data_IF_106562226959
#
_entry.id   IF_106562226959
#
_cell.length_a   1.000
_cell.length_b   1.000
_cell.length_c   1.000
_cell.angle_alpha   90.00
_cell.angle_beta   90.00
_cell.angle_gamma   90.00
#
_symmetry.space_group_name_H-M   'P 1'
#
loop_
_entity.id
_entity.type
_entity.pdbx_description
1 polymer ?
#
# COMPACT_ATOMS: atom_id res chain seq x y z
N UNK A 1 -25.69 -52.09 47.96
CA UNK A 1 -24.85 -50.30 48.29
C UNK A 1 -24.48 -50.20 47.02
N UNK A 2 -24.36 -50.98 46.28
CA UNK A 2 -22.77 -50.72 45.20
C UNK A 2 -23.15 -50.01 44.05
N UNK A 3 -24.62 -50.36 43.52
CA UNK A 3 -25.10 -49.88 42.25
C UNK A 3 -25.44 -48.57 42.01
N UNK A 4 -25.67 -47.53 43.38
CA UNK A 4 -26.01 -46.41 43.26
C UNK A 4 -24.58 -45.77 43.23
N UNK A 5 -23.70 -46.46 43.71
CA UNK A 5 -21.89 -45.79 43.53
C UNK A 5 -21.35 -46.01 42.36
N UNK A 6 -21.85 -47.21 41.52
CA UNK A 6 -21.18 -47.20 39.95
C UNK A 6 -21.82 -46.67 39.39
N UNK A 7 -23.34 -46.25 39.13
CA UNK A 7 -23.83 -44.96 38.74
C UNK A 7 -23.39 -43.74 38.71
N UNK A 8 -23.04 -43.29 39.89
CA UNK A 8 -22.31 -41.89 40.52
C UNK A 8 -21.03 -41.53 39.44
N UNK A 9 -19.91 -43.06 39.36
CA UNK A 9 -18.39 -43.22 38.96
C UNK A 9 -19.37 -43.10 37.46
N UNK A 10 -20.03 -43.68 36.84
CA UNK A 10 -20.54 -43.36 35.14
C UNK A 10 -21.06 -42.66 34.66
N UNK A 11 -21.44 -41.76 35.00
CA UNK A 11 -21.80 -40.44 35.52
C UNK A 11 -20.56 -39.25 35.51
N UNK A 12 -19.72 -39.16 36.91
CA UNK A 12 -18.66 -38.44 36.55
C UNK A 12 -17.96 -38.51 35.23
N UNK A 13 -17.49 -39.73 34.82
CA UNK A 13 -16.92 -40.34 33.24
C UNK A 13 -17.38 -39.33 32.56
N UNK A 14 -18.55 -40.08 32.11
CA UNK A 14 -18.91 -39.24 30.71
C UNK A 14 -19.22 -37.78 30.79
N UNK A 15 -19.36 -37.52 31.99
CA UNK A 15 -18.96 -35.56 32.06
C UNK A 15 -17.71 -35.21 32.17
N UNK A 16 -16.64 -35.78 32.26
CA UNK A 16 -15.27 -35.70 31.99
C UNK A 16 -15.16 -35.86 30.37
N UNK A 17 -15.65 -36.78 30.22
CA UNK A 17 -15.42 -37.24 28.71
C UNK A 17 -15.93 -35.79 27.98
N UNK A 18 -17.68 -35.42 28.00
CA UNK A 18 -18.02 -34.61 27.50
C UNK A 18 -17.29 -33.03 27.71
N UNK A 19 -16.85 -32.86 28.99
CA UNK A 19 -15.74 -31.51 29.12
C UNK A 19 -14.76 -31.48 28.22
N UNK A 20 -13.97 -32.56 27.75
CA UNK A 20 -12.73 -32.81 27.50
C UNK A 20 -13.01 -32.54 25.92
N UNK A 21 -14.48 -33.35 25.02
CA UNK A 21 -14.89 -33.20 23.92
C UNK A 21 -14.76 -31.54 24.19
N UNK A 22 -15.89 -30.94 24.35
CA UNK A 22 -15.98 -29.46 24.18
C UNK A 22 -14.61 -28.69 23.92
N UNK A 23 -13.96 -29.27 25.34
CA UNK A 23 -12.46 -28.38 25.41
C UNK A 23 -11.68 -28.11 23.72
N UNK A 24 -11.77 -29.50 23.37
CA UNK A 24 -10.98 -29.52 22.16
C UNK A 24 -11.76 -29.17 20.90
N UNK A 25 -13.29 -29.41 20.84
CA UNK A 25 -13.87 -28.18 19.88
C UNK A 25 -13.73 -26.85 19.67
N UNK A 26 -13.31 -26.25 21.15
CA UNK A 26 -13.05 -24.87 21.45
C UNK A 26 -11.93 -24.55 20.86
N UNK A 27 -10.92 -25.49 21.50
CA UNK A 27 -9.22 -25.12 21.11
C UNK A 27 -9.36 -25.41 19.03
N UNK A 28 -10.13 -26.15 18.92
CA UNK A 28 -9.62 -26.27 17.04
C UNK A 28 -10.18 -24.98 16.99
N UNK A 29 -11.45 -24.60 17.25
CA UNK A 29 -12.45 -23.38 16.34
C UNK A 29 -11.04 -21.97 16.79
N UNK A 30 -10.72 -22.32 17.61
CA UNK A 30 -9.43 -20.86 18.02
C UNK A 30 -8.45 -21.25 16.96
N UNK A 31 -7.58 -22.54 16.70
CA UNK A 31 -6.56 -22.58 16.31
C UNK A 31 -6.99 -21.78 14.56
N UNK A 32 -8.43 -22.76 13.79
CA UNK A 32 -9.19 -22.59 12.46
C UNK A 32 -8.97 -20.80 12.65
N UNK A 33 -9.51 -19.88 13.57
CA UNK A 33 -9.24 -18.60 13.81
C UNK A 33 -8.15 -17.76 13.41
N UNK A 34 -7.11 -18.45 14.21
CA UNK A 34 -5.87 -17.93 14.25
C UNK A 34 -5.08 -18.04 12.60
N UNK A 35 -4.87 -19.52 12.43
CA UNK A 35 -4.50 -19.71 10.80
C UNK A 35 -5.34 -18.61 9.41
N UNK A 36 -6.58 -18.56 10.26
CA UNK A 36 -7.32 -17.61 9.20
C UNK A 36 -6.77 -16.23 9.03
N UNK A 37 -6.49 -15.60 10.39
CA UNK A 37 -6.38 -14.02 10.34
C UNK A 37 -4.31 -13.97 10.27
N UNK A 38 -3.50 -15.16 10.55
CA UNK A 38 -2.62 -15.90 9.65
C UNK A 38 -2.32 -15.34 8.13
N UNK A 39 -3.46 -16.11 7.44
CA UNK A 39 -3.53 -15.91 6.25
C UNK A 39 -4.20 -14.72 5.33
N UNK A 40 -4.65 -13.93 6.19
CA UNK A 40 -5.12 -12.22 5.95
C UNK A 40 -3.30 -11.57 6.34
N UNK A 41 -3.01 -11.84 7.07
CA UNK A 41 -1.62 -11.02 7.08
C UNK A 41 -0.43 -11.61 6.23
N UNK A 42 -0.21 -12.55 5.91
CA UNK A 42 0.49 -12.83 4.73
C UNK A 42 0.37 -12.36 3.21
N UNK A 43 -1.25 -12.39 2.98
CA UNK A 43 -1.73 -11.63 2.02
C UNK A 43 -1.34 -9.97 1.99
N UNK A 44 -1.72 -9.42 2.86
CA UNK A 44 -0.85 -7.76 3.06
C UNK A 44 0.36 -7.82 3.02
N UNK A 45 1.49 -8.49 3.70
CA UNK A 45 2.39 -8.46 3.39
C UNK A 45 2.97 -8.76 1.76
N UNK A 46 2.61 -9.54 1.26
CA UNK A 46 2.96 -9.75 -0.32
C UNK A 46 2.34 -8.85 -1.02
N UNK A 47 1.17 -8.12 -0.79
CA UNK A 47 0.55 -6.96 -1.21
C UNK A 47 1.08 -5.87 -1.33
N UNK A 48 1.70 -5.46 -0.33
CA UNK A 48 3.01 -4.30 -0.16
C UNK A 48 3.97 -4.77 -0.81
N UNK A 49 5.21 -5.57 -0.78
CA UNK A 49 5.86 -6.18 -2.03
C UNK A 49 6.00 -6.56 -2.79
N UNK A 50 4.42 -6.70 -3.45
CA UNK A 50 4.28 -6.62 -4.86
C UNK A 50 4.48 -5.37 -5.51
N UNK A 51 3.81 -3.86 -4.45
CA UNK A 51 3.96 -2.79 -4.59
C UNK A 51 5.52 -1.95 -4.85
N UNK A 52 6.37 -2.36 -3.76
CA UNK A 52 7.36 -2.16 -3.87
C UNK A 52 8.07 -2.66 -5.00
N UNK A 53 8.24 -3.68 -5.56
CA UNK A 53 9.04 -4.61 -6.59
C UNK A 53 8.72 -3.92 -7.69
N UNK A 54 7.26 -3.36 -8.62
CA UNK A 54 6.58 -3.46 -9.29
C UNK A 54 7.01 -1.68 -9.85
N UNK A 55 7.33 -0.67 -8.95
CA UNK A 55 7.41 0.58 -9.70
C UNK A 55 8.65 0.19 -9.53
N UNK A 56 9.31 0.78 -10.75
CA UNK A 56 11.23 0.80 -11.58
C UNK A 56 11.34 2.00 -10.55
N UNK A 57 12.42 2.85 -10.81
CA UNK A 57 13.05 3.74 -10.28
C UNK A 57 12.83 4.69 -11.51
N UNK A 58 12.62 6.27 -12.08
CA UNK A 58 12.81 6.34 -13.11
C UNK A 58 14.39 7.34 -13.40
N UNK A 59 14.76 6.84 -14.25
CA UNK A 59 16.03 7.22 -15.23
C UNK A 59 16.32 7.37 -16.38
N UNK A 60 17.35 8.30 -16.75
CA UNK A 60 17.67 8.64 -18.17
C UNK A 60 16.73 7.68 -19.24
N UNK A 61 17.62 6.14 -18.84
CA UNK A 61 17.44 5.16 -20.06
C UNK A 61 15.79 5.03 -20.06
N UNK A 62 15.08 4.70 -19.25
CA UNK A 62 13.73 4.70 -19.00
C UNK A 62 12.38 5.52 -19.61
N UNK A 63 13.00 6.78 -19.28
CA UNK A 63 12.40 7.94 -19.19
C UNK A 63 12.18 8.68 -21.21
N UNK A 64 10.98 9.25 -21.19
CA UNK A 64 11.32 9.94 -22.71
C UNK A 64 11.06 11.50 -22.36
N UNK A 65 11.14 12.55 -23.35
CA UNK A 65 10.85 13.44 -23.27
C UNK A 65 10.01 13.87 -24.04
N UNK A 66 8.80 15.34 -23.79
CA UNK A 66 7.80 15.62 -24.41
C UNK A 66 7.71 17.08 -24.26
N UNK A 67 7.22 17.53 -25.13
CA UNK A 67 7.48 19.62 -24.96
C UNK A 67 5.78 20.29 -25.95
N UNK A 68 4.74 20.69 -24.71
CA UNK A 68 3.99 21.48 -24.93
C UNK A 68 3.97 22.26 -23.97
N UNK A 69 2.42 22.60 -24.31
CA UNK A 69 1.43 23.83 -23.47
C UNK A 69 0.17 23.24 -23.07
N UNK A 70 0.10 23.75 -21.56
CA UNK A 70 -1.00 22.76 -21.17
C UNK A 70 -2.26 23.54 -21.19
N UNK A 71 -3.46 22.42 -21.31
CA UNK A 71 -4.32 23.03 -21.71
C UNK A 71 -5.26 23.15 -20.43
N UNK A 72 -5.28 21.83 -19.20
CA UNK A 72 -6.06 22.03 -17.85
C UNK A 72 -5.14 21.19 -17.15
N UNK A 73 -5.31 21.92 -15.51
CA UNK A 73 -4.28 20.88 -14.62
C UNK A 73 -5.50 21.14 -13.33
N UNK A 74 -5.49 19.31 -13.04
CA UNK A 74 -7.22 18.78 -12.58
C UNK A 74 -5.99 17.95 -11.23
N UNK A 75 -6.74 18.22 -10.67
CA UNK A 75 -6.52 17.61 -8.40
C UNK A 75 -7.11 16.45 -8.49
N UNK A 76 -6.77 15.37 -8.85
CA UNK A 76 -7.80 14.08 -8.26
C UNK A 76 -7.43 13.30 -7.16
N UNK A 77 -8.42 12.80 -6.68
CA UNK A 77 -8.32 11.87 -5.16
C UNK A 77 -8.12 12.39 -4.00
N UNK A 78 -8.62 11.69 -3.21
CA UNK A 78 -8.16 12.80 -1.98
C UNK A 78 -8.16 11.59 -0.79
N UNK A 79 -7.59 11.39 0.44
CA UNK A 79 -7.32 10.54 1.50
C UNK A 79 -8.62 10.44 2.30
N UNK A 80 -9.81 11.11 1.83
CA UNK A 80 -11.51 10.67 2.42
C UNK A 80 -11.65 9.67 1.80
N UNK A 81 -11.57 9.30 0.26
CA UNK A 81 -12.32 8.74 -1.03
C UNK A 81 -11.05 7.41 -1.09
N UNK A 82 -9.89 7.37 0.11
CA UNK A 82 -8.81 6.57 -0.45
C UNK A 82 -8.47 6.48 -1.91
N UNK A 83 -9.09 7.40 -2.58
CA UNK A 83 -8.38 7.07 -3.72
C UNK A 83 -6.83 7.98 -3.77
N UNK A 84 -6.55 7.26 -5.36
CA UNK A 84 -5.12 7.61 -5.51
C UNK A 84 -5.00 9.11 -5.65
N UNK A 85 -4.33 10.04 -4.68
CA UNK A 85 -4.04 11.43 -4.97
C UNK A 85 -3.24 11.70 -6.11
N UNK A 86 -3.68 12.68 -7.42
CA UNK A 86 -2.50 12.83 -8.06
C UNK A 86 -3.21 14.07 -9.00
N UNK A 87 -2.15 14.62 -9.63
CA UNK A 87 -2.33 15.84 -10.53
C UNK A 87 -2.11 15.32 -11.81
N UNK A 88 -3.51 15.44 -12.40
CA UNK A 88 -3.41 15.51 -14.00
C UNK A 88 -2.94 16.69 -14.87
N UNK A 89 -2.15 16.42 -15.54
CA UNK A 89 -1.70 17.55 -16.82
C UNK A 89 -2.81 17.61 -18.17
N UNK A 90 -3.24 17.96 -18.82
CA UNK A 90 -4.16 18.07 -20.20
C UNK A 90 -2.83 19.17 -21.19
N UNK A 91 -2.22 18.36 -22.30
CA UNK A 91 -1.59 19.44 -23.32
C UNK A 91 -2.28 19.75 -24.01
N UNK A 92 -2.30 20.50 -24.83
CA UNK A 92 -2.87 21.12 -26.29
C UNK A 92 -3.41 19.95 -27.12
N UNK A 93 -2.38 19.01 -26.78
CA UNK A 93 -2.34 17.97 -28.27
C UNK A 93 -2.95 16.80 -27.69
N UNK A 94 -3.97 16.83 -27.07
CA UNK A 94 -4.85 15.73 -26.45
C UNK A 94 -3.73 14.37 -25.45
N UNK A 95 -2.85 15.26 -25.10
CA UNK A 95 -1.73 13.98 -24.53
C UNK A 95 -1.90 13.95 -23.06
N UNK A 96 -1.83 13.38 -22.30
CA UNK A 96 -2.66 13.42 -20.81
C UNK A 96 -0.99 12.48 -19.87
N UNK A 97 -0.65 13.54 -18.95
CA UNK A 97 0.26 13.17 -18.18
C UNK A 97 -0.70 13.19 -16.49
N UNK A 98 0.24 12.80 -15.48
CA UNK A 98 0.19 12.61 -13.95
C UNK A 98 1.42 12.88 -13.45
N UNK A 99 1.11 13.31 -12.30
CA UNK A 99 2.25 13.40 -11.29
C UNK A 99 1.84 12.73 -10.10
N UNK A 100 2.30 11.64 -9.51
CA UNK A 100 2.02 10.91 -8.18
C UNK A 100 1.87 12.04 -7.38
N UNK A 101 0.67 11.76 -6.09
CA UNK A 101 0.59 12.23 -4.89
C UNK A 101 1.87 12.51 -3.84
N UNK A 102 2.80 11.45 -4.22
CA UNK A 102 3.72 11.89 -3.13
C UNK A 102 4.74 12.83 -3.49
N UNK A 103 5.19 12.87 -5.04
CA UNK A 103 5.70 13.90 -5.43
C UNK A 103 4.93 15.42 -5.61
N UNK A 104 3.74 15.05 -5.78
CA UNK A 104 2.60 16.87 -5.67
C UNK A 104 2.87 17.22 -4.02
N UNK A 105 2.77 15.87 -3.18
CA UNK A 105 2.95 17.06 -1.56
C UNK A 105 3.89 17.37 -1.41
N UNK A 106 5.21 16.96 -1.71
CA UNK A 106 6.80 17.17 -1.04
C UNK A 106 7.66 17.90 -1.67
N UNK A 107 7.29 17.39 -3.34
CA UNK A 107 8.71 18.20 -3.89
C UNK A 107 8.08 19.08 -5.15
N UNK A 108 6.93 18.85 -5.80
CA UNK A 108 6.24 19.97 -6.96
C UNK A 108 6.20 21.11 -6.40
N UNK A 109 6.83 22.56 -7.23
CA UNK A 109 6.29 23.33 -7.16
C UNK A 109 4.92 23.98 -8.07
N UNK A 110 4.29 23.48 -7.27
CA UNK A 110 2.54 23.48 -7.94
C UNK A 110 2.60 25.66 -8.16
N UNK A 111 3.02 26.35 -7.19
CA UNK A 111 2.17 27.76 -7.80
C UNK A 111 3.44 28.01 -8.93
N UNK A 112 4.39 27.55 -9.10
CA UNK A 112 5.41 28.05 -10.48
C UNK A 112 5.23 27.25 -11.64
N UNK A 113 4.38 26.03 -11.71
CA UNK A 113 3.92 25.40 -12.42
C UNK A 113 2.01 26.01 -12.47
N UNK A 114 1.45 26.58 -11.61
CA UNK A 114 -0.35 27.47 -11.81
C UNK A 114 0.23 28.63 -12.51
N UNK A 115 1.59 29.46 -12.40
CA UNK A 115 2.05 30.62 -12.98
C UNK A 115 2.19 30.40 -14.27
N UNK A 116 3.22 29.17 -14.38
CA UNK A 116 3.40 28.77 -16.05
C UNK A 116 2.20 28.49 -16.98
N UNK A 117 1.43 27.68 -16.28
CA UNK A 117 -0.55 27.22 -16.86
C UNK A 117 -0.81 28.99 -17.23
N UNK A 118 -0.80 29.79 -16.57
CA UNK A 118 -1.80 30.84 -16.67
C UNK A 118 -1.01 31.81 -17.57
N UNK A 119 -0.01 31.66 -18.23
CA UNK A 119 0.54 32.50 -18.75
C UNK A 119 1.13 31.99 -20.02
N UNK A 120 0.55 30.85 -20.54
CA UNK A 120 0.71 29.95 -21.67
C UNK A 120 2.65 29.41 -21.85
N UNK A 121 3.13 29.07 -20.90
CA UNK A 121 4.43 28.61 -21.10
C UNK A 121 4.63 27.46 -21.76
N UNK A 122 5.57 27.12 -22.73
CA UNK A 122 6.42 26.12 -23.25
C UNK A 122 6.67 24.95 -21.85
N UNK A 123 6.04 23.80 -21.74
CA UNK A 123 6.24 23.28 -20.88
C UNK A 123 7.43 21.98 -21.59
N UNK A 124 8.39 21.61 -20.73
CA UNK A 124 9.52 20.26 -21.10
C UNK A 124 9.21 19.39 -19.98
N UNK A 125 8.46 18.28 -20.75
CA UNK A 125 8.40 17.12 -19.17
C UNK A 125 9.46 15.57 -19.58
N UNK A 126 9.59 15.16 -18.56
CA UNK A 126 10.22 13.68 -18.50
C UNK A 126 9.55 12.43 -17.90
N UNK A 127 8.63 11.68 -18.54
CA UNK A 127 8.05 10.66 -18.16
C UNK A 127 8.35 9.26 -18.07
N UNK A 128 7.50 8.39 -17.13
CA UNK A 128 8.22 7.35 -17.44
C UNK A 128 6.69 6.39 -18.18
N UNK A 129 7.67 5.53 -19.39
CA UNK A 129 6.67 5.07 -20.26
C UNK A 129 5.95 3.86 -19.66
N UNK A 130 6.48 3.23 -19.02
CA UNK A 130 6.18 2.15 -17.62
C UNK A 130 5.08 2.21 -17.01
N UNK A 131 4.84 3.45 -16.68
CA UNK A 131 3.40 3.79 -15.62
C UNK A 131 2.74 4.62 -16.20
N UNK A 132 1.51 3.75 -16.04
CA UNK A 132 0.09 4.85 -16.97
C UNK A 132 -1.22 4.45 -16.01
N UNK A 133 -1.77 5.71 -15.71
CA UNK A 133 -2.77 5.54 -15.13
C UNK A 133 -3.91 5.99 -15.90
N UNK A 134 -5.16 4.99 -16.49
CA UNK A 134 -6.02 5.96 -16.65
C UNK A 134 -5.29 6.59 -18.49
N UNK A 135 -4.96 5.93 -19.24
CA UNK A 135 -4.22 6.40 -20.27
C UNK A 135 -3.17 7.43 -20.35
N UNK A 136 -3.21 8.26 -19.07
CA UNK A 136 -2.38 9.31 -18.50
C UNK A 136 -0.93 8.54 -17.96
N UNK A 137 0.38 8.98 -18.27
CA UNK A 137 1.74 8.65 -18.29
C UNK A 137 2.40 9.65 -16.91
N UNK A 138 3.01 8.52 -16.37
CA UNK A 138 3.52 9.10 -15.66
C UNK A 138 4.98 10.56 -15.46
N UNK A 139 4.58 11.48 -14.76
CA UNK A 139 5.50 12.54 -14.81
C UNK A 139 6.60 12.47 -13.80
N UNK A 140 7.87 12.79 -14.30
CA UNK A 140 8.90 12.41 -12.96
C UNK A 140 9.96 13.56 -13.49
N UNK A 141 9.94 14.74 -14.34
CA UNK A 141 10.07 16.09 -14.21
C UNK A 141 9.63 16.54 -14.70
N UNK A 142 9.61 17.77 -14.66
CA UNK A 142 8.72 18.94 -15.15
C UNK A 142 9.08 20.20 -15.16
N UNK A 143 9.55 21.07 -16.20
CA UNK A 143 10.95 22.44 -16.02
C UNK A 143 10.13 23.13 -17.65
N UNK A 144 10.56 25.05 -17.80
CA UNK A 144 10.43 25.06 -19.03
C UNK A 144 12.08 26.04 -18.85
N UNK A 145 12.22 26.74 -19.77
CA UNK A 145 13.27 26.87 -20.17
C UNK A 145 13.80 27.79 -19.46
N UNK A 146 13.40 28.32 -18.09
CA UNK A 146 14.52 28.90 -16.67
C UNK A 146 13.86 28.07 -15.66
N UNK A 147 13.13 27.72 -15.19
CA UNK A 147 12.53 27.09 -14.21
C UNK A 147 12.12 25.49 -13.65
N UNK A 148 12.62 24.95 -12.79
CA UNK A 148 12.11 23.32 -12.85
C UNK A 148 11.16 22.79 -11.83
N UNK A 149 9.96 22.61 -11.80
CA UNK A 149 9.14 22.49 -11.13
C UNK A 149 8.96 21.28 -9.93
N UNK A 150 9.48 20.25 -10.69
CA UNK A 150 9.38 19.11 -10.94
C UNK A 150 10.37 18.15 -10.99
N UNK A 151 11.84 17.95 -10.57
CA UNK A 151 13.22 17.25 -10.86
C UNK A 151 13.02 15.87 -10.55
N UNK A 152 14.13 14.93 -11.50
CA UNK A 152 14.24 14.02 -11.46
C UNK A 152 14.45 12.97 -10.49
N UNK A 153 15.65 13.84 -9.57
CA UNK A 153 15.89 13.86 -8.35
C UNK A 153 15.01 13.56 -7.18
N UNK A 154 13.85 14.63 -7.52
CA UNK A 154 12.47 14.65 -6.64
C UNK A 154 11.56 13.70 -6.82
N UNK A 155 11.51 13.11 -7.75
CA UNK A 155 10.89 12.16 -7.97
C UNK A 155 11.12 10.86 -7.51
N UNK A 156 12.38 10.34 -7.62
CA UNK A 156 13.62 9.61 -6.99
C UNK A 156 13.22 9.40 -5.92
N UNK A 157 13.28 10.54 -4.92
CA UNK A 157 13.76 10.59 -3.47
C UNK A 157 12.03 10.56 -3.03
N UNK A 158 10.53 10.81 -3.92
CA UNK A 158 9.27 10.72 -3.34
C UNK A 158 8.95 8.85 -3.56
N UNK A 159 9.46 8.68 -4.32
CA UNK A 159 9.69 6.63 -4.58
C UNK A 159 10.21 6.33 -3.40
N UNK A 160 11.08 6.36 -3.23
CA UNK A 160 12.66 5.78 -1.70
C UNK A 160 12.01 6.26 -0.97
N UNK A 161 11.01 7.45 -0.27
CA UNK A 161 10.39 7.44 0.99
C UNK A 161 9.37 6.84 1.30
N UNK A 162 8.41 6.79 -0.01
CA UNK A 162 7.08 5.82 -0.19
C UNK A 162 7.41 4.27 -0.09
N UNK A 163 8.39 3.54 -0.56
CA UNK A 163 9.51 2.51 -0.52
C UNK A 163 9.53 2.37 1.11
N UNK A 164 10.44 3.12 1.68
CA UNK A 164 10.69 3.39 3.30
C UNK A 164 9.48 3.01 4.15
N UNK A 165 8.73 4.03 3.70
CA UNK A 165 7.08 4.04 4.60
C UNK A 165 6.42 2.31 4.49
N UNK A 166 6.65 2.02 3.47
CA UNK A 166 5.87 0.80 2.77
C UNK A 166 6.37 -0.37 3.80
N UNK A 167 7.97 -0.36 3.70
CA UNK A 167 8.88 -1.65 4.64
C UNK A 167 8.80 -1.57 6.22
N UNK A 168 8.80 -0.43 6.27
CA UNK A 168 8.31 0.42 8.07
C UNK A 168 7.05 0.04 8.41
N UNK A 169 6.21 0.22 7.45
CA UNK A 169 4.65 -0.59 8.18
C UNK A 169 4.69 -2.48 8.15
N UNK A 170 5.11 -3.07 7.16
CA UNK A 170 5.70 -4.28 7.14
C UNK A 170 6.20 -4.94 8.18
N UNK A 171 7.69 -4.17 8.68
CA UNK A 171 7.96 -4.41 9.55
C UNK A 171 7.32 -4.82 10.96
N UNK A 172 6.81 -3.00 11.46
CA UNK A 172 5.41 -2.92 12.30
C UNK A 172 4.60 -4.32 12.54
N UNK A 173 3.74 -4.44 11.16
CA UNK A 173 2.72 -5.57 10.90
C UNK A 173 2.94 -7.14 11.42
N UNK A 174 4.46 -7.00 11.11
CA UNK A 174 5.71 -8.73 11.32
C UNK A 174 5.55 -8.30 12.74
N UNK A 175 6.10 -7.72 13.63
CA UNK A 175 6.23 -7.61 15.07
C UNK A 175 4.49 -7.35 15.83
N UNK A 176 4.14 -6.99 15.46
CA UNK A 176 2.53 -7.03 15.56
C UNK A 176 2.01 -8.67 15.74
N UNK A 177 2.09 -9.03 14.55
CA UNK A 177 1.90 -10.55 14.50
C UNK A 177 3.00 -11.68 15.30
N UNK A 178 4.12 -11.35 15.43
CA UNK A 178 4.50 -12.17 16.69
C UNK A 178 4.25 -11.85 18.00
N UNK A 179 4.02 -10.49 18.20
CA UNK A 179 3.15 -10.17 19.81
C UNK A 179 2.36 -11.20 19.91
N UNK A 180 1.17 -11.24 19.05
CA UNK A 180 -0.15 -11.78 19.27
C UNK A 180 0.41 -13.52 19.29
N UNK A 181 1.11 -13.74 18.10
CA UNK A 181 1.61 -15.12 18.09
C UNK A 181 2.03 -16.02 19.38
N UNK A 182 3.15 -15.57 20.00
CA UNK A 182 4.24 -15.82 20.57
C UNK A 182 3.40 -16.72 22.11
N UNK A 183 2.08 -15.72 22.84
CA UNK A 183 1.21 -15.91 23.26
C UNK A 183 0.18 -17.53 23.12
N UNK A 184 0.30 -17.38 22.01
CA UNK A 184 -0.85 -18.51 21.70
C UNK A 184 -0.44 -19.84 21.11
N UNK A 185 1.06 -19.71 20.65
CA UNK A 185 1.53 -20.87 20.03
C UNK A 185 1.99 -21.60 22.20
N UNK A 186 2.60 -20.61 23.02
CA UNK A 186 2.93 -20.98 24.22
C UNK A 186 1.46 -21.64 25.35
N UNK A 187 0.53 -21.75 24.66
CA UNK A 187 -0.89 -21.89 25.08
C UNK A 187 -1.14 -23.50 24.52
N UNK A 188 -1.07 -23.55 23.43
CA UNK A 188 -1.15 -24.79 22.38
C UNK A 188 -0.35 -25.70 22.76
N UNK A 189 1.31 -25.42 23.24
CA UNK A 189 2.13 -26.96 23.63
C UNK A 189 2.13 -27.20 24.76
N UNK A 190 1.37 -26.34 25.89
CA UNK A 190 0.59 -26.73 26.98
C UNK A 190 -0.06 -27.48 27.27
#
# INVERSE_FOLDING_TARGET
MNRLQEERKMRKSMRKKMKFKQNRKQSAKIIALYLFIQFIFVIIIFSFLYTISYTPFPSEENTKTYTGILESIEKQGSFRTFDKKLLLLKFNDDNYFYIDGNALDWYLDYEGLESAYNTNQVLTIKYNNQLVYFDAKEIVEISNSTNVYLSLQNSVNAIIINRACVIGLTVFILLLDLYFTIPVLKRMIK
#
